data_IF_818182006336
#
_entry.id   IF_818182006336
#
_cell.length_a   1.000
_cell.length_b   1.000
_cell.length_c   1.000
_cell.angle_alpha   90.00
_cell.angle_beta   90.00
_cell.angle_gamma   90.00
#
_symmetry.space_group_name_H-M   'P 1'
#
loop_
_entity.id
_entity.type
_entity.pdbx_description
1 polymer ?
#
# COMPACT_ATOMS: atom_id res chain seq x y z
N UNK A 1 -20.42 -24.97 68.31
CA UNK A 1 -20.50 -25.19 66.86
C UNK A 1 -19.41 -26.15 66.42
N UNK A 2 -19.83 -26.98 65.69
CA UNK A 2 -17.99 -27.80 64.94
C UNK A 2 -17.99 -27.28 64.01
N UNK A 3 -16.65 -26.90 63.49
CA UNK A 3 -16.52 -26.66 62.14
C UNK A 3 -16.64 -27.91 61.02
N UNK A 4 -17.77 -28.01 60.21
CA UNK A 4 -17.86 -29.02 59.48
C UNK A 4 -17.32 -28.58 57.98
N UNK A 5 -15.73 -29.35 57.88
CA UNK A 5 -14.88 -29.12 56.45
C UNK A 5 -15.71 -29.68 55.63
N UNK A 6 -16.33 -29.24 54.82
CA UNK A 6 -16.68 -30.14 53.19
C UNK A 6 -16.12 -29.86 52.36
N UNK A 7 -15.72 -31.54 51.93
CA UNK A 7 -14.89 -31.80 50.85
C UNK A 7 -15.94 -32.20 49.64
N UNK A 8 -15.60 -32.00 48.46
CA UNK A 8 -16.26 -31.89 47.49
C UNK A 8 -16.49 -33.46 46.73
N UNK A 9 -17.79 -34.15 46.71
CA UNK A 9 -17.96 -35.46 46.05
C UNK A 9 -18.57 -35.15 45.07
N UNK A 10 -17.16 -35.57 44.11
CA UNK A 10 -17.13 -36.13 42.71
C UNK A 10 -17.66 -37.38 42.42
N UNK A 11 -18.88 -37.45 42.51
CA UNK A 11 -19.95 -38.05 42.49
C UNK A 11 -21.15 -37.68 41.18
N UNK A 12 -20.99 -37.81 40.00
CA UNK A 12 -22.65 -37.23 38.50
C UNK A 12 -21.67 -35.96 38.48
N UNK A 13 -21.96 -35.76 37.40
CA UNK A 13 -22.53 -35.83 36.04
C UNK A 13 -21.43 -36.52 34.85
N UNK A 14 -20.57 -37.72 35.13
CA UNK A 14 -21.38 -38.67 33.86
C UNK A 14 -21.67 -40.11 34.58
N UNK A 15 -21.89 -39.98 35.39
CA UNK A 15 -22.38 -41.46 36.35
C UNK A 15 -21.77 -42.16 36.79
N UNK A 16 -21.69 -42.51 37.84
CA UNK A 16 -22.58 -43.89 38.54
C UNK A 16 -22.71 -43.51 39.83
N UNK A 17 -24.33 -44.11 40.34
CA UNK A 17 -24.74 -44.12 41.64
C UNK A 17 -23.96 -44.08 42.68
N UNK A 18 -23.78 -43.12 43.81
CA UNK A 18 -23.98 -43.18 44.86
C UNK A 18 -25.44 -43.58 45.21
N UNK A 19 -25.72 -45.03 46.23
CA UNK A 19 -26.99 -45.22 46.70
C UNK A 19 -26.86 -44.88 47.76
N UNK A 20 -28.11 -43.74 47.72
CA UNK A 20 -28.35 -42.54 49.13
C UNK A 20 -28.51 -41.34 48.39
N UNK A 21 -29.36 -40.56 49.08
CA UNK A 21 -29.74 -39.24 48.35
C UNK A 21 -29.02 -38.19 48.53
N UNK A 22 -28.96 -37.25 47.93
CA UNK A 22 -27.77 -35.70 47.81
C UNK A 22 -28.17 -35.14 49.45
N UNK A 23 -26.91 -35.65 50.07
CA UNK A 23 -26.43 -35.18 51.40
C UNK A 23 -26.64 -33.40 51.17
N UNK A 24 -26.86 -32.80 52.31
CA UNK A 24 -27.23 -31.42 52.46
C UNK A 24 -25.75 -30.83 52.67
N UNK A 25 -25.35 -31.37 53.12
CA UNK A 25 -23.91 -31.31 53.34
C UNK A 25 -22.53 -31.35 51.94
N UNK A 26 -23.00 -31.41 50.84
CA UNK A 26 -22.41 -32.03 49.82
C UNK A 26 -22.34 -31.22 48.28
N UNK A 27 -21.41 -30.32 48.22
CA UNK A 27 -21.08 -29.29 47.28
C UNK A 27 -20.91 -30.20 46.06
N UNK A 28 -21.85 -29.67 44.95
CA UNK A 28 -21.40 -30.32 43.61
C UNK A 28 -20.74 -29.31 42.44
N UNK A 29 -19.80 -29.94 42.02
CA UNK A 29 -19.42 -29.15 40.91
C UNK A 29 -19.92 -29.37 39.52
N UNK A 30 -20.39 -28.80 38.64
CA UNK A 30 -21.13 -28.43 37.68
C UNK A 30 -20.31 -28.60 36.73
N UNK A 31 -19.99 -29.07 35.87
CA UNK A 31 -18.69 -29.62 34.96
C UNK A 31 -19.69 -29.37 33.60
N UNK A 32 -19.29 -28.96 32.56
CA UNK A 32 -19.89 -28.81 31.53
C UNK A 32 -21.60 -28.79 31.24
N UNK A 33 -22.14 -28.44 32.50
CA UNK A 33 -23.84 -28.42 32.34
C UNK A 33 -24.29 -26.58 33.06
N UNK A 34 -25.42 -26.44 32.83
CA UNK A 34 -25.74 -24.83 33.56
C UNK A 34 -27.29 -25.40 34.02
N UNK A 35 -27.55 -24.23 35.27
CA UNK A 35 -28.62 -24.43 35.57
C UNK A 35 -30.00 -23.66 35.09
N UNK A 36 -31.01 -23.94 34.42
CA UNK A 36 -32.06 -23.53 33.99
C UNK A 36 -33.05 -22.75 34.19
N UNK A 37 -33.63 -21.43 34.17
CA UNK A 37 -34.60 -20.93 35.03
C UNK A 37 -35.23 -21.21 35.87
N UNK A 38 -36.40 -22.74 35.67
CA UNK A 38 -36.67 -23.74 36.19
C UNK A 38 -35.68 -24.43 37.44
N UNK A 39 -34.45 -24.25 38.01
CA UNK A 39 -33.74 -24.46 38.62
C UNK A 39 -33.27 -26.09 38.70
N UNK A 40 -33.54 -26.34 37.32
CA UNK A 40 -33.12 -27.71 36.57
C UNK A 40 -31.42 -27.66 36.52
N UNK A 41 -30.78 -28.96 36.29
CA UNK A 41 -29.31 -28.80 35.79
C UNK A 41 -29.86 -29.30 34.13
N UNK A 42 -29.17 -29.39 33.34
CA UNK A 42 -29.10 -29.48 31.85
C UNK A 42 -27.32 -29.59 31.65
N UNK A 43 -27.68 -30.69 30.19
CA UNK A 43 -26.39 -30.39 30.19
C UNK A 43 -25.99 -29.19 29.21
N UNK A 44 -24.74 -28.82 28.98
CA UNK A 44 -24.00 -27.40 27.93
C UNK A 44 -24.27 -28.20 26.64
N UNK A 45 -25.14 -27.38 25.58
CA UNK A 45 -25.25 -27.98 24.36
C UNK A 45 -24.05 -28.18 23.72
N UNK A 46 -23.91 -29.43 22.74
CA UNK A 46 -22.69 -29.37 22.41
C UNK A 46 -22.13 -28.50 21.11
N UNK A 47 -20.55 -28.52 21.27
CA UNK A 47 -20.39 -27.14 20.22
C UNK A 47 -19.98 -28.05 18.69
N UNK A 48 -19.94 -27.45 17.27
CA UNK A 48 -19.45 -27.61 16.36
C UNK A 48 -18.33 -26.84 16.00
N UNK A 49 -17.23 -27.50 15.43
CA UNK A 49 -16.30 -26.45 14.91
C UNK A 49 -16.65 -26.66 13.51
N UNK A 50 -17.43 -24.89 13.01
CA UNK A 50 -17.44 -24.48 11.90
C UNK A 50 -16.91 -24.75 10.56
N UNK A 51 -15.68 -23.97 11.00
CA UNK A 51 -14.55 -24.10 10.27
C UNK A 51 -13.50 -24.09 10.69
N UNK A 52 -12.30 -24.74 10.04
CA UNK A 52 -10.91 -25.29 10.25
C UNK A 52 -10.05 -23.94 9.54
N UNK A 53 -9.58 -23.38 10.47
CA UNK A 53 -8.59 -21.74 10.22
C UNK A 53 -7.00 -22.93 9.58
N UNK A 54 -6.62 -22.12 8.35
CA UNK A 54 -5.34 -22.61 8.02
C UNK A 54 -4.12 -22.64 9.66
N UNK A 55 -3.12 -23.59 8.86
CA UNK A 55 -2.41 -23.22 10.26
C UNK A 55 -1.61 -22.65 9.78
N UNK A 56 -1.01 -21.97 11.11
CA UNK A 56 -0.03 -20.62 11.29
C UNK A 56 -0.51 -19.21 11.23
N UNK A 57 -2.22 -19.29 11.06
CA UNK A 57 -2.47 -18.16 11.32
C UNK A 57 -2.89 -17.67 12.76
N UNK A 58 -2.67 -16.34 12.78
CA UNK A 58 -3.36 -15.65 14.15
C UNK A 58 -4.27 -14.67 14.42
N UNK A 59 -4.92 -14.76 14.80
CA UNK A 59 -6.35 -13.47 15.52
C UNK A 59 -7.39 -14.00 14.05
N UNK A 60 -8.58 -13.07 14.75
CA UNK A 60 -10.35 -13.98 13.67
C UNK A 60 -10.46 -12.70 13.82
N UNK A 61 -11.06 -11.99 12.34
CA UNK A 61 -12.26 -11.06 12.51
C UNK A 61 -13.58 -11.25 11.34
N UNK A 62 -14.00 -10.95 11.57
CA UNK A 62 -14.93 -10.89 10.36
C UNK A 62 -15.31 -9.61 10.08
N UNK A 63 -15.08 -9.79 8.14
CA UNK A 63 -14.91 -8.63 7.58
C UNK A 63 -15.40 -8.78 5.92
N UNK A 64 -16.03 -8.18 5.21
CA UNK A 64 -16.86 -8.22 3.77
C UNK A 64 -17.45 -9.34 3.42
N UNK A 65 -17.89 -10.14 4.57
CA UNK A 65 -18.66 -11.30 4.63
C UNK A 65 -17.79 -12.72 4.58
N UNK A 66 -16.58 -12.30 5.22
CA UNK A 66 -15.49 -13.53 5.36
C UNK A 66 -14.55 -13.68 6.56
N UNK A 67 -14.47 -14.41 7.11
CA UNK A 67 -13.84 -14.82 8.92
C UNK A 67 -12.36 -14.57 7.85
N UNK A 68 -11.78 -13.62 8.30
CA UNK A 68 -9.91 -12.79 7.87
C UNK A 68 -9.13 -13.18 8.80
N UNK A 69 -8.03 -14.26 9.06
CA UNK A 69 -7.14 -14.41 9.53
C UNK A 69 -5.81 -14.12 9.29
N UNK A 70 -4.62 -13.75 10.36
CA UNK A 70 -3.64 -13.32 9.48
C UNK A 70 -2.50 -14.35 9.62
N UNK A 71 -1.60 -14.07 8.75
CA UNK A 71 0.09 -14.78 8.22
C UNK A 71 0.81 -14.22 8.60
N UNK A 72 2.54 -14.50 8.66
CA UNK A 72 3.56 -14.32 8.24
C UNK A 72 4.07 -15.02 6.92
N UNK A 73 3.16 -15.98 6.01
CA UNK A 73 3.83 -16.53 5.25
C UNK A 73 2.07 -16.54 4.23
N UNK A 74 2.22 -16.81 2.75
CA UNK A 74 1.33 -16.64 1.57
C UNK A 74 1.02 -18.21 2.20
N UNK A 75 -0.45 -18.26 2.78
CA UNK A 75 -1.25 -19.68 3.00
C UNK A 75 -2.35 -19.01 2.67
N UNK A 76 -2.50 -20.50 1.52
CA UNK A 76 -4.10 -20.48 1.53
C UNK A 76 -4.79 -21.48 2.06
N UNK A 77 -6.29 -20.68 2.22
CA UNK A 77 -7.59 -21.47 3.04
C UNK A 77 -8.00 -22.13 2.31
N UNK A 78 -8.39 -23.62 2.39
CA UNK A 78 -9.18 -24.79 1.86
C UNK A 78 -10.24 -24.06 2.39
N UNK A 79 -10.88 -23.55 3.07
CA UNK A 79 -12.52 -22.73 3.23
C UNK A 79 -12.42 -21.33 2.56
N UNK A 80 -13.57 -21.39 1.77
CA UNK A 80 -13.91 -20.17 0.85
C UNK A 80 -14.54 -19.26 1.66
N UNK A 81 -14.83 -19.60 3.26
CA UNK A 81 -15.34 -17.78 3.81
C UNK A 81 -14.66 -17.68 4.56
N UNK A 82 -13.12 -18.09 4.71
CA UNK A 82 -11.67 -17.92 5.14
C UNK A 82 -10.83 -16.83 4.21
N UNK A 83 -10.72 -15.73 4.50
CA UNK A 83 -9.64 -15.36 3.54
C UNK A 83 -7.92 -14.97 5.03
N UNK A 84 -7.08 -15.37 4.11
CA UNK A 84 -5.17 -15.31 4.83
C UNK A 84 -4.88 -13.96 4.26
N UNK A 85 -4.64 -12.60 5.37
CA UNK A 85 -4.19 -11.62 5.07
C UNK A 85 -2.86 -11.79 5.30
N UNK A 86 -1.54 -11.70 4.76
CA UNK A 86 -0.30 -11.20 4.86
C UNK A 86 0.46 -10.19 5.47
N UNK A 87 0.73 -10.63 6.81
CA UNK A 87 1.65 -9.70 7.76
C UNK A 87 2.82 -9.18 7.64
N UNK A 88 3.73 -8.17 7.23
CA UNK A 88 5.26 -8.58 7.54
C UNK A 88 6.06 -7.57 8.62
N UNK A 89 6.85 -7.90 8.94
CA UNK A 89 7.27 -6.95 9.83
C UNK A 89 8.69 -6.06 8.85
N UNK A 90 8.28 -4.66 9.30
CA UNK A 90 8.80 -3.87 8.71
C UNK A 90 10.53 -4.00 8.31
N UNK A 91 11.43 -4.46 9.17
CA UNK A 91 12.70 -4.62 9.86
C UNK A 91 12.99 -5.78 9.76
N UNK A 92 12.55 -7.38 9.88
CA UNK A 92 12.28 -8.17 9.96
C UNK A 92 11.65 -9.16 9.24
N UNK A 93 11.03 -9.21 7.98
CA UNK A 93 10.26 -9.56 7.24
C UNK A 93 9.99 -11.44 6.86
N UNK A 94 11.00 -11.95 7.61
CA UNK A 94 10.83 -13.54 8.20
C UNK A 94 10.10 -13.69 9.48
N UNK A 95 10.02 -12.74 9.95
CA UNK A 95 10.10 -13.05 11.56
C UNK A 95 8.38 -13.48 11.55
N UNK A 96 7.74 -14.63 12.49
CA UNK A 96 6.62 -15.35 12.24
C UNK A 96 6.22 -14.69 13.29
N UNK A 97 4.89 -14.23 13.58
CA UNK A 97 3.93 -13.73 14.05
C UNK A 97 3.40 -13.82 15.07
N UNK A 98 3.77 -13.39 16.29
CA UNK A 98 3.47 -14.03 17.79
C UNK A 98 2.24 -14.21 18.17
N UNK A 99 1.72 -12.51 18.26
CA UNK A 99 -0.03 -12.34 18.23
C UNK A 99 -0.49 -11.11 17.90
N UNK A 100 -1.86 -10.73 17.38
CA UNK A 100 -2.51 -10.41 17.06
C UNK A 100 -3.23 -9.37 18.08
N UNK A 101 -2.74 -8.07 18.42
CA UNK A 101 -3.43 -7.44 19.71
C UNK A 101 -4.74 -6.63 19.28
N UNK A 102 -4.71 -6.49 18.10
CA UNK A 102 -6.42 -5.75 17.68
C UNK A 102 -6.15 -6.14 15.78
N UNK A 103 -7.52 -6.24 15.70
CA UNK A 103 -8.04 -6.34 14.46
C UNK A 103 -9.58 -5.88 13.83
N UNK A 104 -9.72 -5.09 13.35
CA UNK A 104 -11.37 -4.32 13.15
C UNK A 104 -11.23 -3.68 12.37
N UNK A 105 -12.53 -2.75 11.55
CA UNK A 105 -12.69 -2.67 10.33
C UNK A 105 -12.42 -0.67 11.04
N UNK A 106 -11.64 0.08 10.16
CA UNK A 106 -11.54 1.16 10.05
C UNK A 106 -11.25 1.92 8.67
N UNK A 107 -12.03 2.78 8.65
CA UNK A 107 -11.87 3.70 7.51
C UNK A 107 -12.48 2.82 6.10
N UNK A 108 -12.67 1.53 5.78
CA UNK A 108 -13.90 0.72 5.09
C UNK A 108 -12.10 -0.16 4.59
N UNK A 109 -11.68 -0.31 5.61
CA UNK A 109 -10.59 -1.55 5.72
C UNK A 109 -10.11 -1.73 7.50
N UNK A 110 -9.55 -2.89 6.99
CA UNK A 110 -8.70 -3.56 8.46
C UNK A 110 -7.96 -2.73 8.81
N UNK A 111 -7.92 -2.73 10.26
CA UNK A 111 -6.80 -2.00 11.21
C UNK A 111 -6.01 -2.40 11.86
N UNK A 112 -4.99 -3.44 11.72
CA UNK A 112 -4.37 -4.33 12.72
C UNK A 112 -2.85 -4.20 13.41
N UNK A 113 -3.21 -4.35 14.55
CA UNK A 113 -1.24 -4.50 15.35
C UNK A 113 -1.32 -6.01 15.70
N UNK A 114 -0.02 -6.02 14.88
CA UNK A 114 0.59 -7.10 15.62
C UNK A 114 1.91 -7.49 16.27
N UNK A 115 2.14 -8.27 16.84
CA UNK A 115 4.02 -8.68 17.78
C UNK A 115 4.31 -9.40 16.68
N UNK A 116 5.12 -9.87 16.60
CA UNK A 116 5.83 -10.34 15.77
C UNK A 116 7.63 -11.37 16.66
N UNK A 117 8.01 -12.34 16.23
CA UNK A 117 8.54 -13.26 17.04
C UNK A 117 10.14 -12.04 16.30
N UNK A 118 10.92 -11.95 17.45
CA UNK A 118 12.52 -11.72 17.35
C UNK A 118 12.17 -10.02 17.28
N UNK A 119 11.33 -9.46 16.69
CA UNK A 119 11.31 -7.93 16.89
C UNK A 119 12.19 -7.34 17.89
N UNK A 120 13.00 -6.68 17.97
CA UNK A 120 13.81 -5.93 18.63
C UNK A 120 12.86 -4.25 18.44
N UNK A 121 12.26 -3.99 17.55
CA UNK A 121 11.66 -2.89 17.38
C UNK A 121 11.36 -2.61 15.55
N UNK A 122 10.22 -2.06 15.30
CA UNK A 122 8.85 -1.55 16.24
C UNK A 122 8.04 -2.79 16.92
N UNK A 123 7.82 -3.36 18.05
CA UNK A 123 7.36 -4.17 18.71
C UNK A 123 5.80 -4.16 18.48
N UNK A 124 5.56 -3.38 18.14
CA UNK A 124 3.70 -3.28 18.04
C UNK A 124 3.38 -2.65 16.48
N UNK A 125 4.03 -3.20 14.95
CA UNK A 125 3.70 -2.78 13.77
C UNK A 125 1.90 -2.70 13.52
N UNK A 126 1.80 -1.26 13.06
CA UNK A 126 0.24 -1.20 12.64
C UNK A 126 -0.04 -1.24 11.25
N UNK A 127 -1.02 -1.65 10.38
CA UNK A 127 -1.30 -1.95 9.26
C UNK A 127 -2.33 -1.38 9.24
N UNK A 128 -2.62 -0.60 7.93
CA UNK A 128 -4.08 -0.51 7.80
C UNK A 128 -4.39 -1.20 6.27
N UNK A 129 -4.96 -2.10 6.03
CA UNK A 129 -4.74 -3.24 5.38
C UNK A 129 -5.54 -3.09 4.03
N UNK A 130 -5.26 -1.56 2.68
CA UNK A 130 -5.72 -1.50 1.98
C UNK A 130 -5.62 -2.81 0.84
N UNK A 131 -6.69 -3.25 0.00
CA UNK A 131 -6.83 -3.80 -0.92
C UNK A 131 -6.49 -4.15 -2.13
N UNK A 132 -6.79 -2.44 -2.59
CA UNK A 132 -6.55 -2.51 -3.83
C UNK A 132 -7.57 -2.62 -5.05
N UNK A 133 -7.21 -2.65 -6.22
CA UNK A 133 -8.27 -3.04 -7.10
C UNK A 133 -7.46 -4.44 -7.75
N UNK A 134 -8.14 -5.51 -8.26
CA UNK A 134 -8.09 -6.83 -8.28
C UNK A 134 -6.94 -6.48 -10.13
N UNK A 135 -5.71 -7.02 -10.04
CA UNK A 135 -4.89 -7.30 -11.38
C UNK A 135 -5.56 -7.55 -12.23
N UNK A 136 -5.25 -6.68 -13.32
CA UNK A 136 -5.89 -7.29 -14.60
C UNK A 136 -4.82 -7.25 -15.73
N UNK A 137 -4.60 -8.28 -16.50
CA UNK A 137 -3.25 -8.56 -17.79
C UNK A 137 -3.45 -7.52 -18.91
N UNK A 138 -2.86 -6.28 -19.24
CA UNK A 138 -3.01 -5.60 -20.37
C UNK A 138 -3.62 -4.65 -19.91
N UNK A 139 -4.21 -4.13 -18.74
CA UNK A 139 -4.67 -2.86 -18.40
C UNK A 139 -2.86 -1.99 -17.36
N UNK A 140 -3.17 -0.52 -17.88
CA UNK A 140 -1.92 0.59 -17.52
C UNK A 140 -2.59 0.67 -16.33
N UNK A 141 -1.36 0.69 -15.42
CA UNK A 141 -1.35 1.30 -13.83
C UNK A 141 -0.08 2.19 -14.15
N UNK A 142 -0.46 3.28 -12.98
CA UNK A 142 0.17 4.15 -12.62
C UNK A 142 1.25 4.26 -11.11
N UNK A 143 2.36 4.43 -11.41
CA UNK A 143 3.02 4.51 -10.39
C UNK A 143 2.25 5.00 -9.15
N UNK A 144 2.39 3.88 -7.71
CA UNK A 144 1.65 4.38 -6.52
C UNK A 144 0.37 3.17 -6.72
N UNK A 145 -0.42 2.98 -7.94
CA UNK A 145 -1.47 1.98 -8.12
C UNK A 145 -1.47 0.76 -7.16
N UNK A 146 -2.29 0.79 -6.50
CA UNK A 146 -2.37 -0.87 -5.10
C UNK A 146 -3.49 -1.75 -6.30
N UNK A 147 -2.71 -2.81 -6.35
CA UNK A 147 -3.18 -4.13 -6.87
C UNK A 147 -3.05 -5.22 -6.00
N UNK A 148 -4.13 -6.32 -6.22
CA UNK A 148 -4.16 -7.52 -5.47
C UNK A 148 -4.12 -8.57 -6.55
N UNK A 149 -3.54 -10.02 -6.58
CA UNK A 149 -3.74 -10.80 -7.81
C UNK A 149 -5.22 -11.64 -7.82
N UNK A 150 -5.56 -11.97 -8.55
CA UNK A 150 -7.08 -12.40 -9.06
C UNK A 150 -6.85 -13.53 -8.05
N UNK A 151 -6.27 -14.84 -8.04
CA UNK A 151 -6.19 -15.67 -7.38
C UNK A 151 -5.72 -15.29 -5.77
N UNK A 152 -6.39 -14.38 -5.12
CA UNK A 152 -5.50 -14.33 -3.51
C UNK A 152 -5.08 -14.99 -2.65
N UNK A 153 -3.36 -13.85 -2.52
CA UNK A 153 -2.59 -14.44 -1.63
C UNK A 153 -2.17 -14.13 -0.14
N UNK A 154 -3.02 -13.19 0.14
CA UNK A 154 -3.15 -12.25 1.08
C UNK A 154 -2.52 -11.27 1.06
N UNK A 155 -1.53 -10.84 -0.44
CA UNK A 155 -0.55 -9.31 -0.53
C UNK A 155 -1.42 -8.50 -1.25
N UNK A 156 -1.37 -7.52 -1.34
CA UNK A 156 -1.57 -6.08 -2.00
C UNK A 156 -0.25 -5.28 -2.57
N UNK A 157 0.12 -4.98 -3.77
CA UNK A 157 1.04 -4.91 -4.48
C UNK A 157 1.13 -3.47 -4.65
N UNK A 158 1.56 -2.73 -4.61
CA UNK A 158 2.00 -0.89 -4.91
C UNK A 158 2.72 -1.26 -6.23
N UNK A 159 2.25 -0.38 -7.20
CA UNK A 159 3.26 -0.03 -8.84
C UNK A 159 4.44 1.27 -8.06
N UNK A 160 5.54 0.65 -7.96
CA UNK A 160 6.77 1.27 -7.85
C UNK A 160 7.32 1.78 -9.39
N UNK A 161 7.34 2.99 -9.60
CA UNK A 161 8.00 3.34 -11.02
C UNK A 161 9.19 2.48 -11.29
N UNK A 162 9.20 2.43 -13.11
CA UNK A 162 10.02 2.20 -13.82
C UNK A 162 11.61 3.07 -13.91
N UNK A 163 11.51 4.44 -13.31
CA UNK A 163 12.63 5.41 -13.78
C UNK A 163 13.64 5.22 -13.10
N UNK A 164 13.88 4.05 -12.36
CA UNK A 164 15.45 4.13 -12.15
C UNK A 164 16.20 4.49 -13.89
N UNK A 165 17.76 4.96 -13.04
CA UNK A 165 18.50 5.14 -14.33
C UNK A 165 18.11 6.31 -15.97
N UNK A 166 16.93 6.85 -15.35
CA UNK A 166 16.75 8.03 -16.42
C UNK A 166 16.79 8.92 -15.60
N UNK A 167 16.91 10.21 -16.93
CA UNK A 167 17.21 11.46 -15.89
C UNK A 167 16.15 12.15 -16.20
N UNK A 168 15.48 12.51 -14.96
CA UNK A 168 14.52 13.41 -14.85
C UNK A 168 14.87 14.95 -16.00
N UNK A 169 13.41 15.49 -16.03
CA UNK A 169 13.55 16.40 -17.18
C UNK A 169 14.07 17.56 -16.57
N UNK A 170 15.08 18.49 -17.35
CA UNK A 170 15.84 20.03 -16.62
C UNK A 170 15.96 21.22 -17.88
N UNK A 171 15.25 21.94 -17.16
CA UNK A 171 15.52 23.29 -18.26
C UNK A 171 16.89 23.67 -19.69
N UNK A 172 16.50 24.11 -20.48
CA UNK A 172 17.65 24.05 -21.38
C UNK A 172 19.34 23.32 -21.52
N UNK A 173 18.80 22.28 -21.19
CA UNK A 173 19.15 21.09 -21.50
C UNK A 173 19.69 20.68 -22.92
N UNK A 174 20.25 20.17 -23.40
CA UNK A 174 20.90 19.78 -25.18
C UNK A 174 19.83 18.55 -25.20
N UNK A 175 19.23 18.28 -26.22
CA UNK A 175 18.12 17.13 -26.45
C UNK A 175 18.77 16.41 -28.21
N UNK A 176 18.88 15.30 -28.17
CA UNK A 176 18.92 15.01 -29.23
C UNK A 176 17.73 13.42 -29.39
N UNK A 177 17.49 13.40 -30.98
CA UNK A 177 16.65 12.01 -30.89
C UNK A 177 16.95 11.05 -30.63
N UNK A 178 16.01 10.02 -29.99
CA UNK A 178 16.15 8.96 -29.14
C UNK A 178 16.70 9.47 -27.55
N UNK A 179 17.02 10.36 -27.21
CA UNK A 179 17.18 11.03 -25.51
C UNK A 179 15.88 10.53 -25.04
N UNK A 180 16.04 9.44 -23.52
CA UNK A 180 14.91 9.63 -22.76
C UNK A 180 14.85 10.47 -21.61
N UNK A 181 14.05 11.15 -21.01
CA UNK A 181 13.79 11.72 -20.22
C UNK A 181 12.23 11.60 -19.79
N UNK A 182 12.30 11.55 -18.04
CA UNK A 182 10.64 11.59 -17.22
C UNK A 182 10.69 13.02 -16.79
N UNK A 183 9.57 12.69 -16.56
CA UNK A 183 8.98 13.94 -15.69
C UNK A 183 9.35 14.30 -13.94
N UNK A 184 9.86 15.51 -13.88
CA UNK A 184 10.70 16.25 -12.25
C UNK A 184 9.50 15.40 -11.58
N UNK A 185 8.33 15.25 -11.41
CA UNK A 185 7.04 14.72 -11.09
C UNK A 185 6.81 13.48 -11.46
N UNK A 186 6.76 12.60 -10.98
CA UNK A 186 6.40 11.41 -11.79
C UNK A 186 4.82 11.19 -11.70
N UNK A 187 4.33 10.84 -13.12
CA UNK A 187 3.05 10.38 -13.78
C UNK A 187 3.36 9.48 -14.50
N UNK A 188 4.35 8.30 -14.31
CA UNK A 188 4.00 7.02 -15.19
C UNK A 188 4.84 6.55 -16.18
N UNK A 189 5.11 7.76 -17.23
CA UNK A 189 5.87 7.36 -18.35
C UNK A 189 7.22 8.06 -18.38
N UNK A 190 7.61 7.49 -19.56
CA UNK A 190 8.94 7.84 -20.43
C UNK A 190 8.54 8.47 -21.47
N UNK A 191 9.66 9.61 -21.49
CA UNK A 191 9.19 10.54 -23.65
C UNK A 191 10.31 10.27 -24.25
N UNK A 192 10.82 9.89 -25.28
CA UNK A 192 11.55 9.47 -25.99
C UNK A 192 11.69 10.83 -27.06
N UNK A 193 12.30 11.99 -27.51
CA UNK A 193 12.39 12.66 -28.30
C UNK A 193 12.53 12.13 -29.67
N UNK A 194 11.58 12.55 -30.47
CA UNK A 194 11.35 11.78 -31.84
C UNK A 194 11.54 12.36 -32.33
N UNK A 195 11.87 13.88 -32.22
CA UNK A 195 12.22 15.42 -33.70
C UNK A 195 12.96 16.27 -32.62
N UNK A 196 14.07 17.16 -33.55
CA UNK A 196 14.69 17.83 -33.36
C UNK A 196 14.82 19.48 -34.08
N UNK A 197 14.18 20.02 -33.84
CA UNK A 197 14.66 21.27 -34.84
C UNK A 197 15.70 22.31 -34.21
N UNK A 198 16.34 22.96 -34.93
CA UNK A 198 17.73 23.84 -34.91
C UNK A 198 18.82 23.52 -35.10
N UNK A 199 19.79 24.26 -35.19
CA UNK A 199 21.43 23.41 -34.62
C UNK A 199 21.47 23.51 -33.19
N UNK A 200 20.96 23.88 -32.26
CA UNK A 200 21.30 24.04 -31.14
C UNK A 200 20.13 23.44 -30.14
N UNK A 201 19.27 22.03 -30.68
CA UNK A 201 17.95 21.97 -30.33
C UNK A 201 18.30 21.42 -28.43
N UNK A 202 17.24 22.00 -27.56
CA UNK A 202 17.15 21.59 -25.82
C UNK A 202 15.76 21.93 -25.88
N UNK A 203 16.07 21.28 -24.57
CA UNK A 203 14.40 21.51 -23.84
C UNK A 203 14.45 23.53 -23.26
N UNK A 204 12.46 23.23 -23.30
CA UNK A 204 12.59 24.20 -22.89
C UNK A 204 13.13 24.95 -21.38
N UNK A 205 12.69 26.22 -21.35
CA UNK A 205 13.28 27.10 -19.49
C UNK A 205 11.70 26.31 -18.57
N UNK A 206 10.76 26.27 -19.06
CA UNK A 206 9.87 25.43 -17.98
C UNK A 206 9.85 24.05 -18.39
N UNK A 207 9.19 23.38 -17.56
CA UNK A 207 9.01 21.88 -17.48
C UNK A 207 7.63 21.89 -18.32
N UNK A 208 7.34 21.32 -19.65
CA UNK A 208 5.99 21.11 -20.01
C UNK A 208 5.07 20.07 -19.61
N UNK A 209 3.98 20.66 -19.75
CA UNK A 209 2.59 19.59 -19.71
C UNK A 209 2.57 18.26 -19.60
N UNK A 210 3.10 17.13 -19.51
CA UNK A 210 3.46 15.81 -20.00
C UNK A 210 2.04 15.23 -20.16
N UNK A 211 1.88 14.60 -21.76
CA UNK A 211 1.21 13.85 -21.64
C UNK A 211 0.49 12.75 -21.04
N UNK A 212 -0.26 12.04 -20.21
CA UNK A 212 -1.01 10.88 -19.57
C UNK A 212 -1.00 9.56 -20.27
N UNK A 213 -1.46 9.94 -21.13
CA UNK A 213 -1.87 8.86 -22.41
C UNK A 213 -0.76 8.13 -23.32
N UNK A 214 -0.52 6.94 -23.23
CA UNK A 214 0.16 6.27 -24.18
C UNK A 214 0.46 6.64 -25.82
N UNK A 215 1.46 7.21 -26.35
CA UNK A 215 1.61 7.35 -27.60
C UNK A 215 1.30 8.56 -28.01
N UNK A 216 0.71 9.50 -27.15
CA UNK A 216 0.70 10.69 -26.90
C UNK A 216 2.17 11.48 -27.08
N UNK A 217 2.42 12.52 -27.89
CA UNK A 217 3.40 13.73 -28.50
C UNK A 217 3.21 15.13 -27.46
N UNK A 218 4.24 15.91 -27.40
CA UNK A 218 4.74 16.82 -26.91
C UNK A 218 5.51 17.88 -28.10
N UNK A 219 5.24 18.96 -27.84
CA UNK A 219 6.40 19.75 -28.52
C UNK A 219 6.40 20.48 -27.50
N UNK A 220 7.79 21.57 -27.16
CA UNK A 220 8.49 21.74 -26.33
C UNK A 220 9.58 23.03 -27.22
N UNK A 221 9.05 24.66 -26.71
CA UNK A 221 9.78 25.25 -27.36
C UNK A 221 10.99 26.01 -26.22
N UNK A 222 12.29 26.14 -27.13
CA UNK A 222 13.36 26.32 -26.25
C UNK A 222 13.47 28.09 -26.58
N UNK A 223 12.64 29.30 -25.69
CA UNK A 223 12.97 30.53 -26.20
C UNK A 223 14.51 30.70 -26.41
N UNK A 224 14.80 31.24 -27.96
CA UNK A 224 16.26 31.19 -27.98
C UNK A 224 16.15 33.18 -27.64
N UNK A 225 17.05 33.44 -26.93
CA UNK A 225 17.17 35.08 -26.99
C UNK A 225 18.25 35.29 -28.19
N UNK A 226 17.40 35.47 -29.41
CA UNK A 226 17.95 36.14 -30.68
C UNK A 226 16.61 36.83 -31.13
N UNK A 227 16.18 37.68 -30.82
CA UNK A 227 15.32 38.04 -31.77
C UNK A 227 16.47 38.71 -33.06
N UNK A 228 16.00 38.38 -34.52
CA UNK A 228 16.79 38.58 -35.65
C UNK A 228 17.88 39.70 -35.28
N UNK A 229 19.28 39.61 -35.40
CA UNK A 229 20.30 40.42 -35.21
C UNK A 229 20.01 41.77 -35.67
N UNK A 230 19.98 42.67 -35.00
CA UNK A 230 19.53 44.16 -35.90
C UNK A 230 20.48 43.93 -36.95
N UNK A 231 20.42 44.12 -38.17
CA UNK A 231 21.42 44.07 -39.41
C UNK A 231 21.78 45.26 -38.45
N UNK A 232 22.90 45.73 -38.09
CA UNK A 232 24.08 46.78 -38.23
C UNK A 232 24.32 47.06 -39.49
N UNK A 233 23.53 47.76 -40.48
CA UNK A 233 23.97 48.35 -41.47
C UNK A 233 25.61 49.01 -40.86
N UNK A 234 26.49 48.35 -41.38
CA UNK A 234 28.06 49.67 -41.27
C UNK A 234 27.59 50.79 -42.12
N UNK A 235 27.37 51.66 -41.35
CA UNK A 235 27.17 53.04 -41.80
C UNK A 235 28.77 53.55 -42.61
N UNK A 236 28.98 52.91 -43.67
CA UNK A 236 30.37 53.96 -44.69
C UNK A 236 30.37 54.95 -43.75
N UNK A 237 31.69 55.69 -43.51
CA UNK A 237 32.02 57.47 -42.69
C UNK A 237 31.47 57.72 -43.74
N UNK A 238 30.69 58.67 -44.19
CA UNK A 238 30.58 59.61 -44.49
C UNK A 238 31.45 60.75 -45.43
N UNK A 239 31.60 60.47 -46.60
CA UNK A 239 32.53 61.13 -47.45
C UNK A 239 32.75 62.62 -46.88
N UNK A 240 34.17 63.67 -46.75
CA UNK A 240 34.44 64.63 -46.23
C UNK A 240 33.22 65.97 -47.20
N UNK A 241 32.90 65.44 -48.33
CA UNK A 241 32.36 66.62 -49.18
C UNK A 241 30.82 66.31 -49.00
N UNK A 242 30.31 65.79 -48.17
CA UNK A 242 28.65 65.61 -47.38
C UNK A 242 28.79 66.20 -46.28
N UNK A 243 27.84 67.50 -45.88
CA UNK A 243 27.48 68.27 -45.00
C UNK A 243 25.99 68.03 -44.49
N UNK A 244 25.78 67.67 -43.61
CA UNK A 244 24.16 67.05 -42.70
C UNK A 244 23.81 68.65 -42.92
N UNK A 245 22.43 68.86 -43.25
CA UNK A 245 21.59 70.09 -43.10
C UNK A 245 21.95 71.26 -42.08
N UNK A 246 22.26 70.73 -40.69
CA UNK A 246 23.32 71.54 -39.80
C UNK A 246 24.36 72.54 -40.01
N UNK A 247 25.21 71.61 -41.05
CA UNK A 247 26.29 72.11 -41.59
C UNK A 247 27.70 71.58 -40.85
N UNK A 248 27.30 70.80 -40.04
CA UNK A 248 28.44 69.16 -39.94
C UNK A 248 28.69 68.02 -40.94
N UNK A 249 29.69 68.78 -41.79
CA UNK A 249 30.55 67.83 -41.88
C UNK A 249 31.33 66.38 -41.42
N UNK A 250 31.43 65.27 -42.10
CA UNK A 250 32.35 64.97 -40.97
C UNK A 250 34.05 64.69 -41.30
N UNK A 251 34.34 64.92 -40.20
CA UNK A 251 35.99 65.37 -39.94
C UNK A 251 35.77 64.79 -38.68
N UNK A 252 37.38 64.19 -38.16
CA UNK A 252 37.41 63.12 -36.72
C UNK A 252 37.14 64.09 -36.04
#
# INVERSE_FOLDING_TARGET
>A
MKLQSLSAVKAGITRLRTKGGASADSVYDLVNGYVTAARTIKCRPGTRIAHTLPAGTKGLVFFQGKFVVFSDKVTASTDPLVEVEVLKHPTVPDAPIKEVHFSMPFLGFLYVVAEFEGATGPRYPHYWLEKGEVWQPGKTYLPGALVRPSSGNGLAYRLESDRAGYVPWAPNVARAVGNVVVPTTDNGFKYTVTETTGSAARSGTSEPAWPTVAGETIFEDANIESPLASNTTQTAPLPPSVTDRYGKGGAD
#
